data_IF_053245612240
#
_entry.id   IF_053245612240
#
_cell.length_a   1.000
_cell.length_b   1.000
_cell.length_c   1.000
_cell.angle_alpha   90.00
_cell.angle_beta   90.00
_cell.angle_gamma   90.00
#
_symmetry.space_group_name_H-M   'P 1'
#
loop_
_entity.id
_entity.type
_entity.pdbx_description
1 polymer ?
#
# COMPACT_ATOMS: atom_id res chain seq x y z
N UNK A 1 -12.34 15.37 -19.78
CA UNK A 1 -13.53 15.11 -18.77
C UNK A 1 -13.22 14.36 -17.82
N UNK A 2 -13.50 15.31 -16.45
CA UNK A 2 -13.48 14.93 -15.04
C UNK A 2 -14.31 13.91 -14.96
N UNK A 3 -14.20 12.40 -14.25
CA UNK A 3 -15.66 11.55 -14.59
C UNK A 3 -15.63 11.76 -12.87
N UNK A 4 -16.90 11.03 -12.54
CA UNK A 4 -17.47 10.80 -11.21
C UNK A 4 -16.21 10.06 -10.33
N UNK A 5 -15.06 9.56 -10.64
CA UNK A 5 -13.88 9.35 -10.04
C UNK A 5 -13.04 9.98 -9.76
N UNK A 6 -12.56 11.10 -10.35
CA UNK A 6 -11.63 12.17 -10.27
C UNK A 6 -11.98 12.77 -9.10
N UNK A 7 -13.55 12.92 -9.02
CA UNK A 7 -14.14 13.62 -7.53
C UNK A 7 -13.54 13.22 -6.21
N UNK A 8 -13.68 11.76 -6.63
CA UNK A 8 -13.56 10.72 -4.97
C UNK A 8 -12.01 10.62 -4.68
N UNK A 9 -10.95 11.30 -5.63
CA UNK A 9 -9.79 11.34 -5.00
C UNK A 9 -9.46 12.78 -4.89
N UNK A 10 -10.06 13.58 -5.01
CA UNK A 10 -10.62 15.38 -4.51
C UNK A 10 -10.95 15.36 -3.32
N UNK A 11 -12.14 14.33 -3.09
CA UNK A 11 -12.78 14.38 -1.88
C UNK A 11 -11.65 13.53 -0.96
N UNK A 12 -11.15 12.55 -0.76
CA UNK A 12 -10.16 11.56 0.11
C UNK A 12 -9.04 12.67 0.52
N UNK A 13 -8.68 13.19 -0.88
CA UNK A 13 -7.66 14.77 -0.01
C UNK A 13 -8.21 16.07 0.69
N UNK A 14 -9.76 16.19 0.33
CA UNK A 14 -9.92 17.04 1.26
C UNK A 14 -10.19 16.41 2.82
N UNK A 15 -10.21 15.22 2.83
CA UNK A 15 -10.99 14.74 4.38
C UNK A 15 -10.27 14.97 5.48
N UNK A 16 -11.14 15.42 6.34
CA UNK A 16 -10.53 16.09 7.82
C UNK A 16 -10.69 15.29 8.90
N UNK A 17 -11.58 14.15 8.64
CA UNK A 17 -12.26 13.63 9.87
C UNK A 17 -11.34 13.16 11.45
N UNK A 18 -9.97 13.12 10.83
CA UNK A 18 -8.94 12.10 11.80
C UNK A 18 -8.68 13.28 12.44
N UNK A 19 -9.00 15.00 12.36
CA UNK A 19 -8.16 16.36 13.02
C UNK A 19 -7.93 16.12 14.36
N UNK A 20 -8.70 16.19 15.15
CA UNK A 20 -8.41 15.95 16.09
C UNK A 20 -8.06 14.53 17.46
N UNK A 21 -7.99 13.37 16.18
CA UNK A 21 -7.48 12.28 16.89
C UNK A 21 -6.10 12.84 16.27
N UNK A 22 -5.76 13.42 15.59
CA UNK A 22 -3.64 13.37 14.92
C UNK A 22 -3.45 14.77 16.20
N UNK A 23 -3.94 15.66 16.47
CA UNK A 23 -4.02 17.00 16.96
C UNK A 23 -3.41 16.44 18.31
N UNK A 24 -3.81 15.16 19.25
CA UNK A 24 -3.61 14.45 20.57
C UNK A 24 -2.73 13.51 20.34
N UNK A 25 -1.41 13.42 19.21
CA UNK A 25 -0.59 12.92 19.09
C UNK A 25 0.82 13.31 19.51
N UNK A 26 1.70 12.40 19.58
CA UNK A 26 2.82 13.38 19.74
C UNK A 26 3.54 14.13 18.73
N UNK A 27 2.72 14.13 17.51
CA UNK A 27 3.16 14.74 16.18
C UNK A 27 2.48 15.50 16.02
N UNK A 28 1.44 15.52 16.88
CA UNK A 28 0.29 17.39 16.67
C UNK A 28 0.08 17.68 15.18
N UNK A 29 0.12 16.93 14.15
CA UNK A 29 -0.20 17.21 12.88
C UNK A 29 -1.71 17.49 12.26
N UNK A 30 -1.85 18.03 11.34
CA UNK A 30 -3.31 18.22 10.28
C UNK A 30 -3.05 16.84 9.64
N UNK A 31 -4.72 16.63 9.48
CA UNK A 31 -4.63 15.29 8.37
C UNK A 31 -4.30 15.47 7.08
N UNK A 32 -3.33 15.12 6.68
CA UNK A 32 -3.00 15.16 4.96
C UNK A 32 -3.00 13.70 4.14
N UNK A 33 -4.20 13.68 3.57
CA UNK A 33 -4.53 12.25 2.95
C UNK A 33 -3.60 12.11 1.76
N UNK A 34 -2.30 11.35 1.13
CA UNK A 34 -1.98 10.43 0.52
C UNK A 34 -2.75 9.78 -0.74
N UNK A 35 -3.18 10.06 -1.66
CA UNK A 35 -4.19 9.72 -2.23
C UNK A 35 -3.59 9.76 -3.95
N UNK A 36 -2.94 8.03 -4.46
CA UNK A 36 -2.22 7.48 -5.32
C UNK A 36 -2.96 6.78 -6.00
N UNK A 37 -4.17 7.17 -6.68
CA UNK A 37 -4.69 5.81 -7.59
C UNK A 37 -5.73 7.45 -8.72
N UNK A 38 -5.78 6.10 -9.85
CA UNK A 38 -6.92 6.70 -10.66
C UNK A 38 -7.67 5.33 -10.97
N UNK A 39 -8.56 5.25 -11.71
CA UNK A 39 -9.52 3.86 -12.58
C UNK A 39 -8.99 4.08 -13.54
N UNK A 40 -8.84 2.73 -14.65
CA UNK A 40 -8.09 1.96 -15.16
C UNK A 40 -6.57 1.61 -14.66
N UNK A 41 -5.64 1.97 -13.56
CA UNK A 41 -5.00 1.78 -13.09
C UNK A 41 -4.82 -0.05 -12.91
N UNK A 42 -4.37 -0.91 -13.40
CA UNK A 42 -4.09 -2.40 -13.41
C UNK A 42 -3.27 -3.43 -12.14
N UNK A 43 -2.55 -2.26 -11.68
CA UNK A 43 -1.97 -3.04 -10.33
C UNK A 43 -2.17 -1.91 -9.11
N UNK A 44 -2.33 -2.77 -8.06
CA UNK A 44 -2.67 -2.56 -6.50
C UNK A 44 -1.74 -2.74 -5.93
N UNK A 45 -0.65 -1.44 -5.17
CA UNK A 45 0.02 -1.89 -3.87
C UNK A 45 -0.65 -1.04 -2.78
N UNK A 46 -1.47 -2.29 -1.99
CA UNK A 46 -2.09 -2.29 -0.46
C UNK A 46 -1.12 -2.39 0.55
N UNK A 47 -1.32 -0.80 0.99
CA UNK A 47 -0.14 -0.83 2.53
C UNK A 47 -0.87 -0.21 3.59
N UNK A 48 -0.20 -0.41 4.30
CA UNK A 48 -0.29 0.18 5.99
C UNK A 48 -1.41 1.22 5.76
N UNK A 49 -0.21 2.53 6.14
CA UNK A 49 -0.50 3.90 6.03
C UNK A 49 1.27 4.70 5.96
N UNK A 50 0.96 5.95 5.08
CA UNK A 50 2.12 6.83 5.05
C UNK A 50 2.81 6.93 5.98
N UNK A 51 4.02 7.06 6.25
CA UNK A 51 4.97 7.20 7.50
C UNK A 51 5.03 8.64 7.47
N UNK A 52 6.10 9.65 8.40
CA UNK A 52 5.98 10.92 8.45
C UNK A 52 7.08 11.84 7.15
N UNK A 53 7.94 11.01 6.88
CA UNK A 53 8.28 11.46 5.18
C UNK A 53 7.43 11.13 4.37
N UNK A 54 6.34 10.42 3.90
CA UNK A 54 5.44 10.43 3.08
C UNK A 54 4.21 11.66 3.44
N UNK A 55 4.23 11.53 4.72
CA UNK A 55 3.11 12.66 5.31
C UNK A 55 3.73 14.23 4.97
N UNK A 56 5.44 14.12 4.81
CA UNK A 56 5.81 15.97 4.47
C UNK A 56 5.68 15.59 2.68
N UNK A 57 6.15 14.78 1.99
CA UNK A 57 6.58 14.65 0.86
C UNK A 57 5.06 14.57 -0.30
N UNK A 58 4.02 13.95 0.49
CA UNK A 58 2.98 14.13 -0.36
C UNK A 58 3.11 13.05 -1.27
N UNK A 59 4.11 11.78 -1.24
CA UNK A 59 4.14 10.81 -2.36
C UNK A 59 4.07 9.35 -1.64
N UNK A 60 3.27 8.72 -1.92
CA UNK A 60 3.70 7.20 -1.41
C UNK A 60 5.08 6.68 -1.61
N UNK A 61 5.78 6.09 -0.40
CA UNK A 61 6.62 5.13 -1.21
C UNK A 61 7.98 5.65 -1.38
N UNK A 62 8.23 7.49 -0.80
CA UNK A 62 9.39 7.91 -1.06
C UNK A 62 10.65 7.88 0.11
N UNK A 63 10.75 6.50 1.02
CA UNK A 63 11.82 6.04 1.44
C UNK A 63 12.33 4.80 1.10
N UNK A 64 13.50 4.57 1.81
CA UNK A 64 14.31 3.46 1.03
C UNK A 64 13.37 1.93 1.29
N UNK A 65 12.26 2.07 1.95
CA UNK A 65 11.29 0.59 1.78
C UNK A 65 10.78 1.16 0.33
N UNK A 66 10.16 2.29 -0.08
CA UNK A 66 9.99 2.34 -1.64
C UNK A 66 11.22 1.74 -2.96
N UNK A 67 12.44 2.21 -2.32
CA UNK A 67 12.83 1.36 -3.54
C UNK A 67 13.01 -0.25 -3.39
N UNK A 68 13.35 -0.63 -2.52
CA UNK A 68 13.41 -2.08 -2.48
C UNK A 68 11.63 -2.55 -2.82
N UNK A 69 10.57 -2.15 -2.57
CA UNK A 69 9.86 -2.49 -3.49
C UNK A 69 9.47 -1.96 -4.50
N UNK A 70 10.21 -1.11 -5.52
CA UNK A 70 10.20 -1.46 -6.54
C UNK A 70 11.36 -2.28 -7.27
N UNK A 71 12.29 -2.61 -6.78
CA UNK A 71 13.16 -3.73 -6.96
C UNK A 71 12.61 -5.08 -6.87
N UNK A 72 11.57 -5.12 -5.78
CA UNK A 72 10.80 -6.90 -5.68
C UNK A 72 9.79 -6.62 -7.02
N UNK A 73 9.35 -5.61 -7.21
CA UNK A 73 8.48 -5.52 -8.30
C UNK A 73 8.89 -5.69 -9.43
N UNK A 74 10.10 -5.22 -9.93
CA UNK A 74 10.78 -5.33 -10.78
C UNK A 74 10.57 -4.15 -12.05
N UNK A 75 10.17 -2.89 -11.37
CA UNK A 75 9.98 -1.63 -12.07
C UNK A 75 10.80 -0.76 -11.76
N UNK A 76 10.72 0.22 -12.56
CA UNK A 76 11.55 1.91 -12.72
C UNK A 76 10.26 2.66 -11.58
N UNK A 77 10.78 4.04 -11.38
CA UNK A 77 10.42 4.25 -10.40
C UNK A 77 9.18 5.25 -11.26
N UNK A 78 9.83 6.02 -12.44
CA UNK A 78 8.38 6.43 -13.31
C UNK A 78 7.36 5.39 -13.48
N UNK A 79 7.42 4.42 -13.61
CA UNK A 79 6.62 3.35 -13.75
C UNK A 79 5.63 3.12 -12.45
N UNK A 80 6.28 3.16 -11.23
CA UNK A 80 5.71 2.76 -10.10
C UNK A 80 4.78 3.95 -9.58
N UNK A 81 5.25 5.25 -9.89
CA UNK A 81 4.39 6.25 -10.30
C UNK A 81 3.61 7.17 -11.19
N UNK A 82 3.30 6.09 -11.88
CA UNK A 82 2.32 6.11 -12.78
C UNK A 82 1.15 5.86 -12.61
N UNK A 83 0.05 7.10 -12.55
CA UNK A 83 -0.98 6.57 -11.81
C UNK A 83 -2.03 5.69 -12.29
N UNK A 84 -1.90 5.59 -14.00
CA UNK A 84 -2.67 4.85 -14.98
C UNK A 84 -2.21 3.74 -15.21
N UNK A 85 -0.58 2.82 -14.56
CA UNK A 85 -0.62 1.74 -14.40
C UNK A 85 -0.56 1.31 -12.93
N UNK A 86 0.05 1.68 -12.11
CA UNK A 86 -0.24 1.76 -10.24
C UNK A 86 -0.61 2.75 -9.58
N UNK A 87 -1.73 2.12 -9.00
CA UNK A 87 -2.41 2.30 -7.86
C UNK A 87 -1.79 2.24 -6.36
N UNK A 88 -1.76 3.17 -5.89
CA UNK A 88 -1.09 2.78 -4.46
C UNK A 88 -2.33 3.48 -3.12
N UNK A 89 -2.93 2.23 -2.46
CA UNK A 89 -3.89 2.67 -1.71
C UNK A 89 -3.61 1.69 -0.42
N UNK A 90 -3.37 2.65 0.84
CA UNK A 90 -3.07 2.31 2.05
C UNK A 90 -4.55 2.37 3.05
N UNK A 91 -4.30 1.41 3.89
CA UNK A 91 -5.27 1.06 4.76
C UNK A 91 -5.70 2.68 5.72
N UNK A 92 -4.72 3.57 5.47
CA UNK A 92 -5.17 4.88 6.23
C UNK A 92 -4.35 5.77 5.10
N UNK A 93 -5.19 6.67 4.56
CA UNK A 93 -4.29 7.73 3.17
C UNK A 93 -3.80 8.54 4.53
N UNK A 94 -3.84 9.26 5.70
CA UNK A 94 -2.72 9.85 6.44
C UNK A 94 -1.90 9.20 7.38
N UNK A 95 -0.94 9.64 7.26
CA UNK A 95 0.29 8.70 8.91
C UNK A 95 -0.75 9.45 9.93
N UNK A 96 -0.58 8.10 10.81
CA UNK A 96 -1.57 8.25 12.00
C UNK A 96 -0.72 9.04 13.15
N UNK A 97 0.61 9.65 12.81
CA UNK A 97 0.96 10.06 13.80
C UNK A 97 2.02 8.81 14.80
N UNK A 98 2.84 9.54 15.80
CA UNK A 98 4.34 8.93 16.37
C UNK A 98 3.09 8.39 18.07
N UNK A 99 3.47 7.40 18.26
CA UNK A 99 3.48 7.04 20.05
C UNK A 99 4.25 8.17 20.88
N UNK A 100 3.78 7.91 22.38
CA UNK A 100 5.18 8.92 22.67
C UNK A 100 6.33 8.37 23.13
N UNK A 101 6.48 7.51 22.28
CA UNK A 101 7.95 6.39 22.45
C UNK A 101 8.29 6.93 21.00
N UNK A 102 7.61 7.36 20.29
CA UNK A 102 8.44 7.71 18.68
C UNK A 102 8.02 6.42 17.73
N UNK A 103 7.01 5.61 18.08
CA UNK A 103 6.90 4.70 17.08
C UNK A 103 5.65 5.14 16.09
N UNK A 104 5.57 4.72 14.82
CA UNK A 104 4.10 4.89 14.51
C UNK A 104 2.86 4.31 14.60
N UNK A 105 2.13 4.98 15.06
CA UNK A 105 0.53 4.43 15.11
C UNK A 105 0.10 3.38 14.06
N UNK A 106 -0.95 2.53 14.15
CA UNK A 106 -1.63 1.83 13.42
C UNK A 106 -2.32 2.31 12.93
N UNK A 107 -2.97 2.13 11.73
CA UNK A 107 -3.53 3.19 10.76
C UNK A 107 -5.30 2.85 11.45
N UNK A 108 -5.91 3.95 11.72
CA UNK A 108 -7.31 3.58 11.94
C UNK A 108 -8.34 3.17 11.27
N UNK A 109 -8.68 2.70 11.74
CA UNK A 109 -10.19 1.46 11.16
C UNK A 109 -11.05 2.92 10.56
N UNK A 110 -11.11 4.24 10.14
CA UNK A 110 -11.71 5.04 9.56
C UNK A 110 -11.80 5.03 8.62
N UNK A 111 -10.50 4.92 7.70
CA UNK A 111 -10.24 5.35 6.47
C UNK A 111 -11.19 3.78 5.57
N UNK A 112 -10.66 2.77 6.23
CA UNK A 112 -11.16 1.52 5.34
C UNK A 112 -13.08 1.53 5.68
N UNK A 113 -13.43 2.10 6.41
CA UNK A 113 -15.33 1.97 6.74
C UNK A 113 -15.54 3.54 5.45
N UNK A 114 -15.06 4.36 5.54
CA UNK A 114 -15.66 5.67 4.74
C UNK A 114 -15.07 5.83 3.76
N UNK A 115 -14.23 4.98 3.20
CA UNK A 115 -13.76 5.38 1.62
C UNK A 115 -13.12 3.54 0.95
N UNK A 116 -12.68 2.71 1.67
CA UNK A 116 -11.91 1.66 0.75
C UNK A 116 -13.21 1.15 -0.49
N UNK A 117 -14.47 1.09 0.11
CA UNK A 117 -15.50 0.42 -0.51
C UNK A 117 -15.50 1.12 -1.69
N UNK A 118 -15.75 2.29 -1.91
CA UNK A 118 -15.87 3.41 -3.17
C UNK A 118 -14.55 3.02 -3.86
N UNK A 119 -13.20 3.28 -2.85
CA UNK A 119 -11.97 3.22 -4.07
C UNK A 119 -11.89 1.82 -4.77
N UNK A 120 -12.40 0.66 -3.83
CA UNK A 120 -11.96 -0.94 -4.39
C UNK A 120 -12.96 -0.94 -5.67
N UNK A 121 -14.26 -0.20 -5.74
CA UNK A 121 -15.18 -0.30 -6.61
C UNK A 121 -14.68 0.97 -8.00
N UNK A 122 -13.99 1.82 -7.58
CA UNK A 122 -12.82 2.91 -9.18
C UNK A 122 -11.84 2.03 -9.54
N UNK A 123 -11.37 0.60 -8.82
CA UNK A 123 -9.95 -0.16 -8.90
C UNK A 123 -9.98 -1.24 -9.39
N UNK A 124 -11.63 -1.15 -10.05
CA UNK A 124 -12.42 -2.83 -10.14
C UNK A 124 -11.43 -3.45 -11.62
N UNK A 125 -10.90 -2.78 -12.44
CA UNK A 125 -10.07 -3.25 -13.23
C UNK A 125 -8.48 -3.61 -12.84
N UNK A 126 -8.14 -3.45 -12.03
CA UNK A 126 -6.67 -4.18 -11.21
C UNK A 126 -7.20 -5.25 -11.41
N UNK A 127 -5.34 -5.96 -11.92
CA UNK A 127 -5.30 -7.32 -12.06
C UNK A 127 -4.41 -7.74 -11.67
N UNK A 128 -3.87 -7.30 -10.65
CA UNK A 128 -3.06 -7.95 -9.50
C UNK A 128 -3.04 -7.03 -8.63
N UNK A 129 -3.07 -7.80 -8.00
CA UNK A 129 -2.82 -6.28 -6.26
C UNK A 129 -1.82 -7.27 -5.09
N UNK A 130 -1.07 -6.28 -5.03
CA UNK A 130 0.28 -6.22 -4.06
C UNK A 130 -0.40 -6.09 -2.86
N UNK A 131 0.17 -7.33 -1.49
CA UNK A 131 -0.77 -6.77 -0.33
C UNK A 131 0.48 -6.57 0.67
N UNK A 132 1.26 -5.32 1.08
CA UNK A 132 2.43 -5.29 1.43
C UNK A 132 2.33 -5.14 3.30
N UNK A 133 2.39 -6.30 3.95
CA UNK A 133 2.14 -6.41 5.35
C UNK A 133 1.10 -6.68 5.99
N UNK A 134 0.71 -7.06 7.03
CA UNK A 134 -0.34 -7.30 8.12
C UNK A 134 -1.64 -6.48 7.94
N UNK A 135 -1.69 -5.35 7.56
CA UNK A 135 -2.95 -4.98 7.82
C UNK A 135 -3.66 -4.85 6.42
N UNK A 136 -3.07 -4.48 5.65
CA UNK A 136 -3.32 -5.18 4.33
C UNK A 136 -3.83 -6.32 3.80
N UNK A 137 -3.14 -7.26 4.17
CA UNK A 137 -3.43 -8.81 4.13
C UNK A 137 -4.73 -9.48 4.77
N UNK A 138 -4.70 -8.65 6.31
CA UNK A 138 -5.47 -9.30 7.19
C UNK A 138 -7.14 -8.69 6.14
N UNK A 139 -7.38 -7.46 5.60
CA UNK A 139 -8.29 -6.40 5.32
C UNK A 139 -8.80 -7.08 3.92
N UNK A 140 -7.97 -7.50 2.24
CA UNK A 140 -8.66 -7.47 1.43
C UNK A 140 -8.51 -9.55 1.70
N UNK A 141 -7.74 -10.34 2.38
CA UNK A 141 -7.54 -11.52 2.19
C UNK A 141 -8.92 -12.57 3.22
N UNK A 142 -8.73 -11.16 4.27
CA UNK A 142 -9.65 -11.88 5.24
C UNK A 142 -9.15 -12.73 6.35
N UNK A 143 -7.76 -13.26 6.31
CA UNK A 143 -6.86 -13.84 6.59
C UNK A 143 -6.78 -13.53 8.26
N UNK A 144 -6.01 -14.62 9.43
CA UNK A 144 -5.53 -13.98 10.87
C UNK A 144 -4.23 -14.16 10.57
N UNK A 145 -3.70 -15.32 9.96
CA UNK A 145 -2.27 -15.68 10.33
C UNK A 145 -1.41 -14.96 10.39
N UNK A 146 -0.38 -15.29 10.86
CA UNK A 146 0.73 -14.38 10.83
C UNK A 146 1.43 -13.92 9.41
N UNK A 147 1.88 -12.82 9.07
CA UNK A 147 2.38 -12.19 7.73
C UNK A 147 3.06 -13.53 7.15
N UNK A 148 4.33 -14.00 8.07
CA UNK A 148 5.40 -15.00 7.28
C UNK A 148 4.29 -16.32 6.82
N UNK A 149 3.40 -16.09 7.12
CA UNK A 149 2.73 -18.25 7.03
C UNK A 149 1.40 -17.50 5.74
N UNK A 150 1.17 -16.30 5.58
CA UNK A 150 0.56 -15.76 4.24
C UNK A 150 1.05 -15.47 3.15
N UNK A 151 2.63 -15.29 3.65
CA UNK A 151 3.35 -15.10 2.45
C UNK A 151 3.91 -16.33 2.14
N UNK A 152 4.12 -17.06 2.90
CA UNK A 152 4.72 -18.82 2.50
C UNK A 152 3.43 -19.09 1.69
N UNK A 153 1.86 -18.52 1.84
CA UNK A 153 1.02 -19.31 1.16
C UNK A 153 0.62 -18.65 -0.09
N UNK A 154 1.41 -17.75 -0.78
CA UNK A 154 1.19 -17.22 -2.01
C UNK A 154 0.84 -17.37 -2.70
N UNK A 155 1.18 -18.86 -3.39
CA UNK A 155 0.32 -19.64 -4.41
C UNK A 155 -1.31 -20.00 -4.48
N UNK A 156 -1.43 -19.51 -3.39
CA UNK A 156 -3.02 -19.72 -2.80
C UNK A 156 -3.83 -18.80 -3.62
N UNK A 157 -3.37 -17.71 -3.67
CA UNK A 157 -3.41 -16.35 -3.83
C UNK A 157 -3.09 -15.26 -5.65
N UNK A 158 -2.11 -16.28 -6.06
CA UNK A 158 -1.61 -16.24 -7.48
C UNK A 158 -2.70 -16.86 -8.59
N UNK A 159 -2.74 -15.89 -10.08
CA UNK A 159 -1.61 -14.92 -10.31
C UNK A 159 -2.75 -13.29 -9.85
N UNK A 160 -3.30 -13.47 -9.13
CA UNK A 160 -4.56 -12.02 -9.01
C UNK A 160 -3.56 -11.36 -7.45
N UNK A 161 -3.15 -12.08 -7.06
CA UNK A 161 -2.86 -11.47 -5.56
C UNK A 161 -1.63 -11.75 -5.16
N UNK A 162 -0.29 -10.84 -4.52
CA UNK A 162 0.85 -11.17 -4.25
C UNK A 162 1.00 -10.90 -2.68
N UNK A 163 0.53 -11.32 -1.21
CA UNK A 163 0.92 -10.96 -0.35
C UNK A 163 2.49 -10.73 -0.07
N UNK A 164 3.31 -9.48 0.53
CA UNK A 164 4.24 -9.54 0.80
C UNK A 164 4.93 -8.68 2.04
N UNK A 165 5.84 -9.16 2.95
CA UNK A 165 6.41 -8.44 4.15
C UNK A 165 6.63 -7.27 3.64
N UNK A 166 6.86 -6.33 5.25
CA UNK A 166 7.23 -4.95 4.97
C UNK A 166 8.38 -4.54 4.19
N UNK A 167 8.50 -4.05 2.96
CA UNK A 167 9.93 -3.94 2.16
C UNK A 167 10.95 -2.86 3.55
N UNK A 168 10.49 -3.04 4.64
CA UNK A 168 11.32 -2.65 5.54
C UNK A 168 13.06 -3.36 5.65
N UNK A 169 14.09 -2.39 5.69
CA UNK A 169 15.45 -2.62 6.33
C UNK A 169 15.39 -3.33 7.77
N UNK A 170 14.27 -3.01 8.62
CA UNK A 170 13.57 -4.13 9.92
C UNK A 170 13.43 -5.42 9.32
N UNK A 171 12.82 -5.92 8.27
CA UNK A 171 12.82 -7.34 7.60
C UNK A 171 13.72 -8.13 6.86
N UNK A 172 15.07 -7.25 7.05
CA UNK A 172 16.58 -7.99 6.50
C UNK A 172 17.01 -9.28 6.92
N UNK A 173 16.62 -9.28 8.53
CA UNK A 173 17.20 -10.86 9.02
C UNK A 173 15.68 -11.64 8.60
N UNK A 174 14.17 -11.42 8.50
CA UNK A 174 13.29 -12.32 7.88
C UNK A 174 13.51 -13.06 6.56
N UNK A 175 14.28 -12.08 5.60
CA UNK A 175 14.41 -12.58 4.28
C UNK A 175 15.49 -12.97 4.39
N UNK A 176 16.51 -12.72 4.92
CA UNK A 176 17.45 -14.07 5.03
C UNK A 176 17.13 -15.20 5.56
N UNK A 177 16.29 -15.44 6.58
CA UNK A 177 16.09 -16.79 6.98
C UNK A 177 15.02 -17.30 6.20
N UNK A 178 14.54 -16.68 4.98
CA UNK A 178 13.63 -17.31 3.80
C UNK A 178 13.65 -17.28 2.65
N UNK A 179 15.29 -17.45 2.02
CA UNK A 179 15.30 -17.56 0.66
C UNK A 179 14.69 -17.74 -0.85
N UNK A 180 13.44 -18.28 -0.07
CA UNK A 180 12.27 -18.75 -1.08
C UNK A 180 11.79 -17.51 -1.37
N UNK A 181 11.41 -16.55 -0.50
CA UNK A 181 11.08 -15.43 -0.72
C UNK A 181 11.90 -14.61 -2.33
N UNK A 182 12.71 -14.59 -2.11
CA UNK A 182 13.51 -13.84 -2.91
C UNK A 182 14.26 -15.36 -4.60
N UNK A 183 13.90 -16.14 -4.03
CA UNK A 183 14.68 -17.40 -5.17
C UNK A 183 13.08 -17.83 -6.27
N UNK A 184 12.13 -17.58 -5.17
CA UNK A 184 10.53 -18.43 -5.75
C UNK A 184 9.62 -17.12 -5.54
N UNK A 185 9.21 -16.31 -4.84
CA UNK A 185 8.04 -15.63 -5.29
C UNK A 185 8.51 -14.14 -5.66
N UNK A 186 9.30 -13.02 -5.74
CA UNK A 186 10.14 -12.75 -6.50
C UNK A 186 10.05 -12.33 -8.18
N UNK A 187 10.59 -13.94 -8.36
CA UNK A 187 10.67 -14.01 -9.97
C UNK A 187 8.91 -14.37 -10.46
N UNK A 188 8.03 -14.94 -9.27
CA UNK A 188 6.91 -15.05 -10.24
C UNK A 188 5.99 -13.73 -9.89
N UNK A 189 6.55 -13.19 -9.14
CA UNK A 189 5.65 -11.57 -8.99
C UNK A 189 5.93 -10.86 -10.21
N UNK A 190 7.53 -10.57 -10.21
CA UNK A 190 8.28 -9.84 -11.89
C UNK A 190 7.73 -10.59 -13.14
N UNK A 191 7.17 -11.73 -12.79
CA UNK A 191 6.62 -11.93 -14.16
C UNK A 191 5.30 -11.70 -14.34
N UNK A 192 4.44 -11.99 -13.78
CA UNK A 192 3.00 -11.59 -13.35
C UNK A 192 3.09 -9.75 -13.78
N UNK A 193 3.95 -9.24 -12.85
CA UNK A 193 3.89 -7.83 -13.38
C UNK A 193 4.14 -7.19 -14.83
N UNK A 194 5.15 -7.75 -15.54
CA UNK A 194 5.29 -7.31 -16.62
C UNK A 194 4.41 -8.08 -17.54
N UNK A 195 3.66 -9.04 -17.60
CA UNK A 195 2.27 -9.58 -18.10
C UNK A 195 1.00 -8.44 -17.83
N UNK A 196 1.04 -7.47 -17.14
CA UNK A 196 0.12 -7.20 -16.71
C UNK A 196 0.36 -5.25 -16.92
N UNK A 197 1.77 -5.41 -17.35
CA UNK A 197 2.46 -3.90 -18.07
C UNK A 197 2.14 -3.87 -19.48
N UNK A 198 2.44 -5.18 -20.15
CA UNK A 198 2.80 -5.13 -21.31
C UNK A 198 1.50 -5.12 -22.36
N UNK A 199 0.19 -5.89 -21.42
CA UNK A 199 -1.06 -5.74 -22.03
C UNK A 199 -1.95 -4.98 -22.45
#
# INVERSE_FOLDING_TARGET
MNGPQDDLAAHIRGCRLCADRFAATATAHAPRPVVWFRPGARILVAGQAPGARVHASGRPFTDPSGDRLRDWLGIDEKTFYDRDRVAVVPMAFCFPGYDARGSDLPPPPLCARTWHAQVMEALRGVELSVLVGAHAQRWHLGVRAPVTATVRGWRDHAPLVFPLPHPSWRNTAWLKKNPWFAAELLPALRARVREVLDA
#
